data_IF_644619092903
#
_entry.id   IF_644619092903
#
_cell.length_a   1.000
_cell.length_b   1.000
_cell.length_c   1.000
_cell.angle_alpha   90.00
_cell.angle_beta   90.00
_cell.angle_gamma   90.00
#
_symmetry.space_group_name_H-M   'P 1'
#
loop_
_entity.id
_entity.type
_entity.pdbx_description
1 polymer ?
#
# COMPACT_ATOMS: atom_id res chain seq x y z
N UNK A 1 -33.62 -45.96 17.66
CA UNK A 1 -33.76 -45.57 16.23
C UNK A 1 -32.00 -45.84 15.33
N UNK A 2 -31.56 -46.19 14.36
CA UNK A 2 -30.45 -46.26 13.93
C UNK A 2 -29.90 -45.06 13.94
N UNK A 3 -28.52 -45.23 14.11
CA UNK A 3 -28.07 -43.94 13.64
C UNK A 3 -27.63 -43.29 12.48
N UNK A 4 -28.12 -42.22 11.82
CA UNK A 4 -27.71 -41.54 10.29
C UNK A 4 -26.55 -41.68 10.01
N UNK A 5 -26.22 -41.62 8.70
CA UNK A 5 -24.72 -40.95 8.46
C UNK A 5 -24.99 -39.57 8.37
N UNK A 6 -24.00 -39.11 8.79
CA UNK A 6 -23.25 -37.99 8.97
C UNK A 6 -22.67 -37.15 7.14
N UNK A 7 -22.92 -36.12 6.89
CA UNK A 7 -22.10 -35.35 5.93
C UNK A 7 -21.97 -34.28 6.48
N UNK A 8 -20.72 -33.63 5.72
CA UNK A 8 -20.15 -32.24 6.07
C UNK A 8 -20.11 -31.38 4.41
N UNK A 9 -20.51 -30.55 4.53
CA UNK A 9 -19.90 -29.75 3.29
C UNK A 9 -18.67 -28.32 3.40
N UNK A 10 -17.80 -29.28 4.26
CA UNK A 10 -16.76 -28.30 4.98
C UNK A 10 -15.79 -27.32 3.97
N UNK A 11 -16.25 -27.01 2.92
CA UNK A 11 -15.50 -26.41 1.69
C UNK A 11 -14.24 -25.50 2.35
N UNK A 12 -14.11 -24.62 2.74
CA UNK A 12 -13.35 -23.39 3.64
C UNK A 12 -12.26 -24.03 4.49
N UNK A 13 -12.72 -25.10 5.18
CA UNK A 13 -11.62 -26.11 5.68
C UNK A 13 -10.88 -26.85 5.07
N UNK A 14 -11.10 -27.45 3.48
CA UNK A 14 -10.35 -28.23 3.05
C UNK A 14 -9.65 -26.75 1.87
N UNK A 15 -9.97 -26.21 1.40
CA UNK A 15 -9.07 -25.39 0.53
C UNK A 15 -8.79 -24.35 1.23
N UNK A 16 -8.48 -23.77 2.49
CA UNK A 16 -8.31 -22.34 2.89
C UNK A 16 -6.73 -22.09 2.88
N UNK A 17 -5.83 -23.12 3.20
CA UNK A 17 -4.20 -23.23 3.26
C UNK A 17 -3.37 -23.47 1.89
N UNK A 18 -4.66 -23.94 0.99
CA UNK A 18 -4.04 -24.75 -0.48
C UNK A 18 -3.05 -23.10 -1.50
N UNK A 19 -3.42 -22.24 -0.75
CA UNK A 19 -2.73 -20.63 -1.60
C UNK A 19 -2.41 -19.61 -1.15
N UNK A 20 -1.09 -18.82 -1.36
CA UNK A 20 -0.45 -18.06 -0.84
C UNK A 20 -0.73 -17.08 -1.97
N UNK A 21 -0.88 -15.28 -1.84
CA UNK A 21 -0.30 -14.76 -2.32
C UNK A 21 0.71 -14.07 -2.22
N UNK A 22 1.74 -13.75 -3.57
CA UNK A 22 3.10 -13.13 -3.00
C UNK A 22 2.88 -12.10 -3.67
N UNK A 23 3.45 -10.57 -3.00
CA UNK A 23 3.53 -9.41 -3.52
C UNK A 23 4.62 -8.93 -3.57
N UNK A 24 5.39 -7.83 -4.35
CA UNK A 24 6.15 -7.60 -4.12
C UNK A 24 6.09 -5.91 -4.03
N UNK A 25 6.80 -5.04 -2.80
CA UNK A 25 6.50 -3.72 -2.90
C UNK A 25 7.55 -2.94 -3.33
N UNK A 26 6.72 -2.18 -3.77
CA UNK A 26 7.20 -0.81 -5.24
C UNK A 26 8.18 0.31 -4.73
N UNK A 27 7.74 0.59 -3.24
CA UNK A 27 8.03 1.76 -2.68
C UNK A 27 7.27 1.59 -0.94
N UNK A 28 7.87 2.51 -0.53
CA UNK A 28 7.78 2.93 1.20
C UNK A 28 7.48 4.43 1.47
N UNK A 29 6.43 4.78 1.51
CA UNK A 29 6.15 5.98 1.92
C UNK A 29 5.92 6.25 3.33
N UNK A 30 6.94 7.08 3.74
CA UNK A 30 7.30 6.95 5.44
C UNK A 30 6.74 8.65 5.81
N UNK A 31 5.86 8.87 6.75
CA UNK A 31 6.03 10.18 7.06
C UNK A 31 7.43 10.81 7.39
N UNK A 32 7.89 12.32 6.91
CA UNK A 32 8.96 13.23 6.75
C UNK A 32 9.44 13.07 8.32
N UNK A 33 9.36 12.04 9.19
CA UNK A 33 10.13 12.10 10.83
C UNK A 33 11.54 13.07 10.84
N UNK A 34 12.68 13.01 9.52
CA UNK A 34 13.79 13.40 9.13
C UNK A 34 14.02 14.49 8.84
N UNK A 35 13.02 15.47 8.15
CA UNK A 35 13.14 16.95 8.02
C UNK A 35 14.16 17.99 9.26
N UNK A 36 14.54 18.87 8.97
CA UNK A 36 15.41 20.01 10.01
C UNK A 36 13.64 20.62 10.27
N UNK A 37 13.51 20.53 11.48
CA UNK A 37 12.02 21.55 11.64
C UNK A 37 13.33 22.52 12.21
N UNK A 38 12.45 24.01 12.10
CA UNK A 38 13.15 25.17 12.55
C UNK A 38 12.41 25.70 13.51
N UNK A 39 13.03 26.55 14.40
CA UNK A 39 12.28 27.35 15.55
C UNK A 39 11.49 28.42 14.73
N UNK A 40 10.44 28.32 14.52
CA UNK A 40 9.37 29.36 14.28
C UNK A 40 9.94 30.67 14.34
N UNK A 41 9.62 31.52 13.64
CA UNK A 41 9.62 33.03 13.43
C UNK A 41 8.74 33.53 15.02
N UNK A 42 9.23 34.95 15.37
CA UNK A 42 8.66 35.65 16.73
C UNK A 42 7.18 36.23 16.07
N UNK A 43 7.12 36.28 14.97
CA UNK A 43 5.66 36.31 14.12
C UNK A 43 4.44 35.28 13.56
N UNK A 44 5.55 34.05 13.75
CA UNK A 44 4.46 32.87 13.22
C UNK A 44 3.07 32.60 14.39
N UNK A 45 2.37 31.91 13.81
CA UNK A 45 0.99 31.71 14.76
C UNK A 45 1.21 31.08 16.21
N UNK A 46 0.50 31.52 17.16
CA UNK A 46 0.93 31.55 18.45
C UNK A 46 1.03 29.65 18.36
N UNK A 47 0.15 29.06 17.99
CA UNK A 47 0.49 27.85 18.15
C UNK A 47 1.25 26.80 17.84
N UNK A 48 1.56 27.29 16.69
CA UNK A 48 3.01 26.89 15.99
C UNK A 48 4.45 26.87 17.01
N UNK A 49 4.50 28.17 17.80
CA UNK A 49 5.43 28.44 18.28
C UNK A 49 5.27 27.43 20.06
N UNK A 50 3.99 27.56 20.48
CA UNK A 50 3.95 26.66 21.37
C UNK A 50 3.75 25.03 21.00
N UNK A 51 3.57 24.82 19.45
CA UNK A 51 4.04 23.00 19.61
C UNK A 51 5.69 22.88 19.40
N UNK A 52 6.47 24.28 19.19
CA UNK A 52 7.57 24.13 19.07
C UNK A 52 8.35 24.25 20.92
N UNK A 53 7.70 25.43 21.29
CA UNK A 53 7.52 24.90 22.86
C UNK A 53 7.40 23.57 23.76
N UNK A 54 6.59 22.72 22.92
CA UNK A 54 6.15 21.30 23.89
C UNK A 54 7.29 20.70 23.54
N UNK A 55 7.93 20.59 22.18
CA UNK A 55 9.24 19.88 21.62
C UNK A 55 10.58 19.83 22.59
N UNK A 56 10.91 21.28 22.45
CA UNK A 56 11.57 21.98 23.37
C UNK A 56 11.52 21.63 24.78
N UNK A 57 10.44 21.18 25.61
CA UNK A 57 10.84 21.42 27.18
C UNK A 57 9.91 19.77 27.53
N UNK A 58 10.36 18.87 26.40
CA UNK A 58 9.91 17.71 26.49
C UNK A 58 10.37 16.19 27.06
N UNK A 59 11.26 16.83 27.95
CA UNK A 59 11.74 15.91 28.73
C UNK A 59 10.90 16.87 30.63
N UNK A 60 10.75 17.98 30.27
CA UNK A 60 10.40 18.47 31.60
C UNK A 60 8.87 18.51 31.96
N UNK A 61 7.65 18.58 30.71
CA UNK A 61 6.57 17.89 30.74
C UNK A 61 6.46 16.21 30.63
N UNK A 62 5.00 16.13 31.39
CA UNK A 62 4.69 14.51 31.69
C UNK A 62 4.48 14.20 30.21
N UNK A 63 4.32 13.18 29.69
CA UNK A 63 4.29 12.21 28.31
C UNK A 63 3.02 12.26 27.91
N UNK A 64 1.70 12.64 28.73
CA UNK A 64 0.45 12.84 28.24
C UNK A 64 0.26 13.90 28.23
N UNK A 65 1.01 15.24 29.01
CA UNK A 65 0.42 16.46 28.46
C UNK A 65 1.24 16.69 27.24
N UNK A 66 2.29 16.42 26.61
CA UNK A 66 3.28 16.28 25.70
C UNK A 66 2.65 16.10 24.46
N UNK A 67 1.60 14.82 24.46
CA UNK A 67 1.06 14.28 23.46
C UNK A 67 -0.18 15.13 23.25
N UNK A 68 -0.85 15.55 24.11
CA UNK A 68 -2.24 15.78 23.97
C UNK A 68 -2.04 17.58 23.49
N UNK A 69 -1.18 18.26 24.32
CA UNK A 69 -0.39 19.33 23.72
C UNK A 69 -0.20 19.33 22.22
N UNK A 70 0.71 18.59 21.77
CA UNK A 70 0.99 18.34 19.68
C UNK A 70 -0.14 18.17 18.76
N UNK A 71 -1.16 17.43 19.89
CA UNK A 71 -2.43 17.29 19.22
C UNK A 71 -3.15 18.16 19.04
N UNK A 72 -3.31 19.38 20.32
CA UNK A 72 -4.63 20.39 20.20
C UNK A 72 -3.58 21.65 19.41
N UNK A 73 -2.49 21.91 19.62
CA UNK A 73 -1.30 23.14 18.57
C UNK A 73 -1.34 22.76 17.05
N UNK A 74 -1.45 20.83 17.22
CA UNK A 74 -1.18 20.81 15.57
C UNK A 74 -2.71 21.19 14.87
N UNK A 75 -3.96 21.22 15.18
CA UNK A 75 -5.32 21.38 15.41
C UNK A 75 -5.95 22.94 15.24
N UNK A 76 -4.91 23.53 15.61
CA UNK A 76 -4.96 25.01 15.53
C UNK A 76 -4.25 25.51 15.10
N UNK A 77 -3.16 25.55 14.33
CA UNK A 77 -2.58 25.92 13.01
C UNK A 77 -3.69 25.42 11.61
N UNK A 78 -4.05 24.11 11.71
CA UNK A 78 -4.40 23.14 10.74
C UNK A 78 -5.60 24.64 10.21
N UNK A 79 -6.94 24.87 11.70
CA UNK A 79 -7.50 25.83 11.79
C UNK A 79 -7.56 26.96 11.12
N UNK A 80 -6.02 27.58 11.78
CA UNK A 80 -6.00 28.81 11.13
C UNK A 80 -5.65 29.03 9.76
N UNK A 81 -4.64 28.08 9.22
CA UNK A 81 -4.38 27.70 7.90
C UNK A 81 -6.26 28.05 6.59
N UNK A 82 -7.11 26.82 7.41
CA UNK A 82 -8.12 26.74 6.49
C UNK A 82 -9.09 28.33 6.81
N UNK A 83 -8.94 28.81 7.88
CA UNK A 83 -9.25 31.13 8.40
C UNK A 83 -8.53 31.77 7.23
N UNK A 84 -7.29 30.66 6.70
CA UNK A 84 -6.17 31.96 5.84
C UNK A 84 -5.15 32.83 7.00
N UNK A 85 -5.21 32.18 8.38
CA UNK A 85 -4.67 32.81 9.21
C UNK A 85 -2.73 32.24 9.52
N UNK A 86 -2.62 31.25 8.62
CA UNK A 86 -1.99 30.39 8.74
C UNK A 86 -1.03 30.34 7.02
N UNK A 87 -0.02 30.09 6.57
CA UNK A 87 0.63 30.07 5.55
C UNK A 87 0.79 28.34 5.33
N UNK A 88 1.31 27.66 4.32
CA UNK A 88 1.89 26.47 3.67
C UNK A 88 2.98 25.78 4.45
N UNK A 89 3.62 27.32 4.83
CA UNK A 89 4.91 26.53 4.82
C UNK A 89 4.94 26.86 6.90
N UNK A 90 3.72 27.36 7.68
CA UNK A 90 3.47 27.22 8.53
C UNK A 90 2.77 25.77 9.02
N UNK A 91 1.94 25.01 7.80
CA UNK A 91 1.22 24.16 8.27
C UNK A 91 2.27 23.14 8.09
N UNK A 92 3.47 22.84 7.21
CA UNK A 92 4.75 22.19 7.22
C UNK A 92 5.38 22.52 8.26
N UNK A 93 5.59 23.12 8.72
CA UNK A 93 6.38 23.16 10.22
C UNK A 93 5.90 22.62 11.34
N UNK A 94 4.51 23.11 11.39
CA UNK A 94 3.68 22.26 12.18
C UNK A 94 3.52 20.79 12.34
N UNK A 95 3.37 20.32 11.08
CA UNK A 95 2.85 19.00 10.63
C UNK A 95 4.73 18.06 10.94
N UNK A 96 5.62 18.81 11.12
CA UNK A 96 7.03 18.40 11.57
C UNK A 96 7.46 18.25 12.82
N UNK A 97 7.05 19.45 13.35
CA UNK A 97 7.20 19.40 14.68
C UNK A 97 6.36 18.17 15.66
N UNK A 98 5.17 18.34 15.23
CA UNK A 98 4.25 17.04 15.66
C UNK A 98 4.78 15.60 15.72
N UNK A 99 5.32 15.63 14.37
CA UNK A 99 5.88 14.09 14.36
C UNK A 99 7.23 13.92 15.09
N UNK A 100 8.09 15.36 15.39
CA UNK A 100 8.94 14.69 16.12
C UNK A 100 8.93 14.43 17.54
N UNK A 101 7.82 15.35 18.41
CA UNK A 101 6.88 14.84 19.21
C UNK A 101 6.86 13.45 19.39
N UNK A 102 5.88 12.93 18.17
CA UNK A 102 5.51 11.85 18.21
C UNK A 102 6.27 10.70 18.38
N UNK A 103 7.44 11.13 17.64
CA UNK A 103 8.60 9.74 17.33
C UNK A 103 9.57 9.83 18.52
N UNK A 104 9.44 10.92 19.36
CA UNK A 104 10.68 11.08 20.48
C UNK A 104 9.22 9.52 21.49
N UNK A 105 8.33 10.41 21.80
CA UNK A 105 7.67 10.01 22.99
C UNK A 105 7.31 8.03 22.52
N UNK A 106 6.94 7.86 21.03
CA UNK A 106 7.32 6.61 20.58
C UNK A 106 8.48 5.62 21.15
N UNK A 107 9.77 6.16 20.92
CA UNK A 107 10.96 5.35 21.57
C UNK A 107 11.20 5.51 22.56
N UNK A 108 10.41 6.27 23.94
CA UNK A 108 10.33 6.15 24.92
C UNK A 108 9.04 5.29 25.73
N UNK A 109 8.27 4.74 24.95
CA UNK A 109 7.02 4.29 25.28
C UNK A 109 6.75 4.20 26.45
N UNK A 110 6.14 5.81 27.41
CA UNK A 110 5.63 5.69 28.24
C UNK A 110 4.67 4.55 29.06
N UNK A 111 4.81 4.22 30.03
CA UNK A 111 3.45 3.23 30.31
C UNK A 111 2.27 4.36 30.55
N UNK A 112 2.59 5.61 30.93
CA UNK A 112 1.59 6.74 30.77
C UNK A 112 0.71 6.52 29.73
N UNK A 113 0.75 6.39 28.53
CA UNK A 113 -0.25 6.50 27.19
C UNK A 113 0.05 4.99 26.64
N UNK A 114 0.09 4.21 27.44
CA UNK A 114 -0.17 2.82 26.85
C UNK A 114 -1.20 2.30 25.77
N UNK A 115 -2.46 3.41 26.36
CA UNK A 115 -4.08 3.21 25.29
C UNK A 115 -4.00 3.89 24.06
N UNK A 116 -2.64 5.25 24.30
CA UNK A 116 -2.67 6.20 23.45
C UNK A 116 -1.17 5.45 22.02
N UNK A 117 -0.27 4.75 22.83
CA UNK A 117 0.68 4.06 21.74
C UNK A 117 -0.31 3.19 20.03
N UNK A 118 -1.21 3.03 20.25
CA UNK A 118 -1.89 2.69 19.32
C UNK A 118 -2.12 3.40 18.27
N UNK A 119 -2.88 4.62 18.73
CA UNK A 119 -2.98 5.47 18.01
C UNK A 119 -1.55 6.01 17.20
N UNK A 120 -0.32 6.09 17.89
CA UNK A 120 0.97 6.85 17.81
C UNK A 120 1.51 5.70 16.81
N UNK A 121 1.60 4.60 16.95
CA UNK A 121 2.39 3.58 15.92
C UNK A 121 1.17 4.04 14.46
N UNK A 122 -0.16 3.86 14.82
CA UNK A 122 -1.34 3.55 13.58
C UNK A 122 -0.43 5.33 12.52
N UNK A 123 -0.68 6.37 13.47
CA UNK A 123 -0.39 7.44 12.74
C UNK A 123 1.27 8.00 12.28
N UNK A 124 1.83 7.15 12.84
CA UNK A 124 3.45 7.18 12.23
C UNK A 124 4.21 6.02 11.26
N UNK A 125 3.06 4.95 10.87
CA UNK A 125 3.26 3.93 10.47
C UNK A 125 3.57 4.20 9.11
N UNK A 126 4.46 3.47 8.25
CA UNK A 126 5.36 3.32 7.26
C UNK A 126 3.87 2.89 5.88
N UNK A 127 3.32 3.39 5.13
CA UNK A 127 2.85 2.64 3.84
C UNK A 127 3.92 1.92 2.94
N UNK A 128 3.62 0.75 3.03
CA UNK A 128 4.06 -0.21 1.90
C UNK A 128 3.49 -0.08 0.93
N UNK A 129 3.71 0.26 -0.17
CA UNK A 129 3.35 0.35 -1.69
C UNK A 129 3.41 -1.18 -2.20
N UNK A 130 2.22 -2.25 -2.12
CA UNK A 130 2.96 -3.05 -2.47
C UNK A 130 1.52 -3.61 -4.39
N UNK A 131 2.36 -3.91 -5.34
CA UNK A 131 1.98 -4.02 -6.66
C UNK A 131 0.41 -5.44 -6.76
N UNK A 132 -0.39 -5.27 -5.92
CA UNK A 132 -1.79 -5.67 -6.09
C UNK A 132 -2.74 -5.11 -6.29
N UNK A 133 -4.13 -5.76 -6.01
CA UNK A 133 -5.15 -5.11 -5.97
C UNK A 133 -5.81 -5.78 -5.05
N UNK A 134 -6.10 -5.40 -4.04
CA UNK A 134 -6.77 -5.87 -2.75
C UNK A 134 -8.55 -6.03 -3.25
N UNK A 135 -8.89 -5.42 -4.33
CA UNK A 135 -10.55 -5.91 -4.63
C UNK A 135 -10.50 -7.16 -5.78
N UNK A 136 -9.01 -7.35 -6.18
CA UNK A 136 -8.98 -8.50 -7.11
C UNK A 136 -8.65 -9.65 -6.52
N UNK A 137 -7.72 -9.67 -5.80
CA UNK A 137 -7.01 -10.64 -4.99
C UNK A 137 -7.29 -11.13 -3.15
N UNK A 138 -7.95 -9.99 -2.21
CA UNK A 138 -8.41 -10.25 -1.18
C UNK A 138 -9.97 -9.65 -1.17
N UNK A 139 -10.93 -9.81 -1.89
CA UNK A 139 -12.03 -9.15 -1.66
C UNK A 139 -12.95 -9.40 0.02
N UNK A 140 -12.72 -10.37 0.81
CA UNK A 140 -13.04 -10.65 1.74
C UNK A 140 -12.74 -9.93 2.47
N UNK A 141 -11.36 -8.96 2.38
CA UNK A 141 -10.81 -8.18 3.47
C UNK A 141 -11.38 -6.95 3.42
N UNK A 142 -11.42 -6.19 1.95
CA UNK A 142 -12.59 -5.47 1.95
C UNK A 142 -13.95 -5.43 2.64
N UNK A 143 -14.62 -6.12 1.55
CA UNK A 143 -16.26 -6.56 2.08
C UNK A 143 -16.57 -6.81 3.33
N UNK A 144 -15.83 -7.49 4.02
CA UNK A 144 -15.86 -8.43 5.28
C UNK A 144 -14.99 -7.87 6.62
N UNK A 145 -14.03 -7.40 6.36
CA UNK A 145 -13.33 -6.83 7.08
C UNK A 145 -12.43 -8.57 7.80
N UNK A 146 -12.33 -9.40 6.82
CA UNK A 146 -11.47 -11.04 7.10
C UNK A 146 -10.18 -10.69 7.06
N UNK A 147 -9.84 -11.14 8.11
CA UNK A 147 -8.44 -11.06 8.64
C UNK A 147 -7.38 -11.73 7.99
N UNK A 148 -6.27 -11.67 7.49
CA UNK A 148 -5.49 -12.73 6.57
C UNK A 148 -4.07 -12.79 7.38
N UNK A 149 -3.42 -14.05 7.80
CA UNK A 149 -1.69 -13.91 8.09
C UNK A 149 -1.27 -13.21 6.82
N UNK A 150 -0.32 -12.04 7.17
CA UNK A 150 0.62 -11.72 6.49
C UNK A 150 1.83 -11.51 7.30
N UNK A 151 2.86 -12.15 5.94
CA UNK A 151 4.26 -11.76 6.77
C UNK A 151 5.39 -11.77 5.39
N UNK A 152 6.37 -11.09 5.75
CA UNK A 152 7.73 -11.19 4.78
C UNK A 152 8.08 -12.85 4.70
N UNK A 153 8.61 -12.88 3.12
CA UNK A 153 8.78 -14.28 3.07
C UNK A 153 10.27 -14.50 2.80
N UNK A 154 11.12 -13.34 3.24
CA UNK A 154 12.62 -13.30 3.05
C UNK A 154 13.03 -12.81 4.31
N UNK A 155 14.19 -12.91 4.47
CA UNK A 155 15.09 -11.76 5.57
C UNK A 155 14.17 -11.98 6.99
N UNK A 156 13.60 -13.72 7.48
CA UNK A 156 12.96 -13.64 8.19
C UNK A 156 13.53 -14.07 9.53
N UNK A 157 15.18 -14.06 9.72
CA UNK A 157 16.62 -13.76 10.47
C UNK A 157 17.02 -12.11 11.12
N UNK A 158 16.29 -11.48 10.51
CA UNK A 158 16.42 -10.20 10.32
C UNK A 158 15.63 -9.81 11.74
N UNK A 159 15.78 -8.67 12.74
CA UNK A 159 14.27 -8.29 13.26
C UNK A 159 13.87 -6.79 12.72
N UNK A 160 12.49 -7.33 12.16
CA UNK A 160 11.57 -6.19 11.42
C UNK A 160 12.02 -4.60 12.02
N UNK A 161 12.43 -3.46 12.04
CA UNK A 161 12.39 -2.17 12.14
C UNK A 161 11.25 -0.98 12.11
N UNK A 162 10.32 -1.29 11.09
CA UNK A 162 9.72 -0.73 10.90
C UNK A 162 7.68 -1.03 11.29
N UNK A 163 7.35 -0.14 11.53
CA UNK A 163 5.86 -0.28 11.69
C UNK A 163 5.07 -0.22 10.65
N UNK A 164 4.73 -0.86 10.16
CA UNK A 164 4.01 -0.71 8.75
C UNK A 164 2.65 -0.83 8.17
N UNK A 165 2.01 -0.28 6.95
CA UNK A 165 0.83 -1.46 6.51
C UNK A 165 0.54 -1.55 5.28
N UNK A 166 0.02 -2.15 4.54
CA UNK A 166 0.27 -2.24 3.40
C UNK A 166 -1.07 -1.88 2.13
N UNK A 167 -0.76 -1.23 1.42
CA UNK A 167 -1.45 -0.60 0.60
C UNK A 167 -1.04 -0.35 -0.58
N UNK A 168 -2.13 -0.89 -1.71
CA UNK A 168 -2.24 -2.06 -2.53
C UNK A 168 -2.35 -0.23 -3.96
N UNK A 169 -1.71 -0.78 -5.29
CA UNK A 169 -1.50 0.09 -6.08
C UNK A 169 -3.14 0.81 -6.68
N UNK A 170 -3.68 0.53 -6.16
CA UNK A 170 -5.52 1.30 -6.75
C UNK A 170 -5.55 2.44 -6.55
N UNK A 171 -6.23 3.19 -6.68
CA UNK A 171 -6.32 4.76 -6.54
C UNK A 171 -7.46 4.90 -5.38
N UNK A 172 -7.76 4.16 -4.76
CA UNK A 172 -8.58 3.73 -3.75
C UNK A 172 -8.33 3.90 -2.51
N UNK A 173 -8.75 4.70 -1.50
CA UNK A 173 -8.52 4.75 -0.51
C UNK A 173 -8.62 3.11 0.51
N UNK A 174 -9.58 2.54 0.25
CA UNK A 174 -9.90 1.21 0.62
C UNK A 174 -8.99 0.02 0.32
N UNK A 175 -8.09 0.62 -0.86
CA UNK A 175 -6.96 -0.57 -1.53
C UNK A 175 -5.78 -0.66 -0.25
N UNK A 176 -6.29 -1.30 1.02
CA UNK A 176 -5.03 -1.39 2.21
C UNK A 176 -5.48 -2.59 2.97
N UNK A 177 -4.86 -2.75 3.44
CA UNK A 177 -4.62 -4.15 4.42
C UNK A 177 -3.95 -3.48 5.67
N UNK A 178 -4.92 -3.17 6.68
CA UNK A 178 -4.68 -2.41 7.68
C UNK A 178 -5.65 -3.32 9.12
N UNK A 179 -5.64 -4.23 9.09
CA UNK A 179 -5.77 -5.42 10.34
C UNK A 179 -5.05 -6.59 10.31
N UNK A 180 -4.43 -7.12 11.09
CA UNK A 180 -3.84 -8.16 10.66
C UNK A 180 -4.16 -9.01 12.05
N UNK A 181 -3.31 -10.72 12.26
CA UNK A 181 -3.60 -11.40 13.05
C UNK A 181 -3.37 -10.62 14.90
N UNK A 182 -4.18 -10.85 15.70
CA UNK A 182 -4.00 -10.79 16.86
C UNK A 182 -4.44 -12.33 17.83
N UNK A 183 -3.22 -11.83 19.19
CA UNK A 183 -4.17 -12.86 20.39
C UNK A 183 -5.36 -12.85 20.40
N UNK A 184 -6.06 -14.11 20.87
CA UNK A 184 -7.97 -14.05 20.70
C UNK A 184 -8.38 -13.05 21.79
N UNK A 185 -7.40 -12.44 22.58
CA UNK A 185 -8.20 -11.26 23.51
C UNK A 185 -7.68 -9.85 23.44
N UNK A 186 -7.32 -9.60 22.02
CA UNK A 186 -6.43 -8.50 21.65
C UNK A 186 -6.96 -7.98 20.92
N UNK A 187 -7.12 -6.77 20.39
CA UNK A 187 -7.83 -6.04 19.06
C UNK A 187 -6.96 -6.32 17.90
N UNK A 188 -7.41 -6.49 16.74
CA UNK A 188 -6.20 -6.91 15.31
C UNK A 188 -5.61 -5.29 15.68
N UNK A 189 -4.12 -5.94 15.64
CA UNK A 189 -3.29 -4.16 15.38
C UNK A 189 -3.80 -3.65 13.24
N UNK A 190 -3.10 -3.07 13.77
CA UNK A 190 -3.28 -2.07 12.84
C UNK A 190 -1.93 -1.66 11.79
N UNK A 191 -1.22 -2.50 12.32
CA UNK A 191 0.28 -2.32 11.62
C UNK A 191 1.12 -3.77 11.44
N UNK A 192 1.68 -4.17 10.94
CA UNK A 192 2.57 -4.91 11.07
C UNK A 192 3.96 -4.70 11.11
N UNK A 193 4.90 -5.00 12.00
CA UNK A 193 6.40 -5.25 11.55
C UNK A 193 7.14 -5.11 10.60
N UNK A 194 7.61 -4.87 10.21
CA UNK A 194 8.30 -4.86 8.32
C UNK A 194 10.02 -4.49 8.72
N UNK A 195 10.63 -5.14 7.65
CA UNK A 195 12.06 -4.25 7.44
C UNK A 195 12.10 -2.99 6.88
N UNK A 196 13.36 -2.32 7.15
CA UNK A 196 13.19 -1.08 6.26
C UNK A 196 14.01 -1.66 4.64
N UNK A 197 13.32 -1.26 3.84
CA UNK A 197 13.62 -1.11 2.55
C UNK A 197 14.07 -0.36 1.60
N UNK A 198 15.33 -0.26 1.54
CA UNK A 198 16.28 0.69 0.27
C UNK A 198 15.94 0.95 -0.72
N UNK A 199 16.47 2.13 -1.58
CA UNK A 199 15.68 2.55 -3.03
C UNK A 199 16.48 0.92 -4.22
N UNK A 200 15.18 0.24 -4.70
CA UNK A 200 15.45 -0.66 -5.44
C UNK A 200 15.75 -2.01 -5.10
N UNK A 201 15.73 -2.03 -3.75
CA UNK A 201 15.68 -3.72 -3.01
C UNK A 201 14.64 -4.38 -3.16
N UNK A 202 14.55 -5.29 -3.44
CA UNK A 202 13.34 -6.05 -3.54
C UNK A 202 12.70 -6.52 -2.42
N UNK A 203 11.49 -6.70 -2.37
CA UNK A 203 11.18 -7.06 -0.85
C UNK A 203 9.35 -7.84 -1.21
N UNK A 204 9.74 -8.98 -0.85
CA UNK A 204 8.20 -9.24 -0.93
C UNK A 204 7.52 -9.86 0.30
N UNK A 205 6.26 -9.92 0.24
CA UNK A 205 5.23 -10.40 1.27
C UNK A 205 4.46 -11.38 0.76
N UNK A 206 3.93 -12.38 1.48
CA UNK A 206 3.23 -13.39 1.48
C UNK A 206 2.30 -12.92 2.33
N UNK A 207 0.40 -13.55 1.85
CA UNK A 207 -0.45 -13.45 2.21
C UNK A 207 -1.35 -14.46 1.81
N UNK A 208 -1.14 -15.32 3.47
CA UNK A 208 -1.44 -16.59 3.30
C UNK A 208 -3.11 -16.60 3.78
N UNK A 209 -3.35 -18.04 3.14
CA UNK A 209 -5.18 -18.31 3.87
C UNK A 209 -5.68 -17.90 2.34
N UNK A 210 -5.81 -17.64 1.48
CA UNK A 210 -6.41 -16.80 0.87
C UNK A 210 -6.66 -18.25 -0.15
N UNK A 211 -7.06 -19.32 0.03
CA UNK A 211 -7.52 -20.04 -1.29
C UNK A 211 -9.09 -20.72 -1.27
N UNK A 212 -9.57 -19.78 -0.17
CA UNK A 212 -11.21 -19.90 0.23
C UNK A 212 -11.99 -18.84 -0.79
N UNK A 213 -13.00 -18.95 -1.60
CA UNK A 213 -13.49 -17.84 -2.03
C UNK A 213 -12.83 -16.40 -2.70
N UNK A 214 -11.83 -16.50 -2.33
CA UNK A 214 -10.64 -15.00 -2.86
C UNK A 214 -10.60 -14.70 -4.04
N UNK A 215 -10.12 -16.01 -5.26
CA UNK A 215 -10.31 -16.05 -6.25
C UNK A 215 -11.57 -15.51 -7.51
N UNK A 216 -12.54 -16.22 -6.72
CA UNK A 216 -13.72 -16.37 -8.07
C UNK A 216 -14.63 -15.22 -7.57
N UNK A 217 -14.40 -14.51 -6.22
CA UNK A 217 -15.46 -12.93 -5.72
C UNK A 217 -14.13 -11.48 -6.27
N UNK A 218 -13.05 -12.27 -6.64
CA UNK A 218 -12.21 -10.78 -6.95
C UNK A 218 -13.04 -9.94 -8.77
N UNK A 219 -12.90 -8.64 -7.94
CA UNK A 219 -13.28 -7.68 -8.84
C UNK A 219 -12.51 -7.42 -9.87
N UNK A 220 -13.16 -6.57 -10.55
CA UNK A 220 -11.87 -5.39 -11.83
C UNK A 220 -11.58 -4.22 -11.32
N UNK A 221 -11.27 -3.75 -10.14
CA UNK A 221 -11.26 -2.88 -9.75
C UNK A 221 -9.67 -1.77 -10.64
N UNK A 222 -10.49 -0.66 -11.01
CA UNK A 222 -8.94 0.11 -11.58
C UNK A 222 -9.06 -0.64 -12.88
N UNK A 223 -9.36 -1.54 -13.58
CA UNK A 223 -9.39 -2.83 -14.35
C UNK A 223 -7.83 -3.60 -14.19
N UNK A 224 -7.65 -4.18 -12.80
CA UNK A 224 -6.39 -5.15 -13.00
C UNK A 224 -7.05 -6.35 -12.63
N UNK A 225 -6.42 -6.75 -13.68
CA UNK A 225 -7.14 -8.05 -13.82
C UNK A 225 -6.40 -9.45 -12.89
N UNK A 226 -6.97 -10.76 -13.56
CA UNK A 226 -6.34 -11.61 -12.89
C UNK A 226 -4.91 -11.99 -12.49
N UNK A 227 -4.33 -12.47 -11.24
CA UNK A 227 -3.02 -12.61 -11.45
C UNK A 227 -1.95 -13.50 -11.75
N UNK A 228 -0.65 -13.87 -12.27
CA UNK A 228 -0.61 -15.12 -12.34
C UNK A 228 -0.85 -15.96 -11.72
N UNK A 229 -0.88 -17.35 -11.20
CA UNK A 229 -1.06 -18.89 -10.67
C UNK A 229 -0.19 -19.44 -11.41
N UNK A 230 0.64 -20.04 -9.82
CA UNK A 230 1.31 -21.27 -10.11
C UNK A 230 1.52 -22.11 -9.46
N UNK A 231 0.97 -23.65 -10.09
CA UNK A 231 1.06 -24.95 -8.88
C UNK A 231 2.35 -25.35 -8.63
N UNK A 232 2.79 -25.54 -7.88
CA UNK A 232 4.25 -26.11 -7.15
C UNK A 232 4.02 -27.35 -6.12
N UNK A 233 4.19 -28.64 -6.88
CA UNK A 233 4.43 -29.87 -6.40
C UNK A 233 5.65 -30.34 -5.83
N UNK A 234 5.98 -30.46 -4.58
CA UNK A 234 6.97 -31.13 -3.83
C UNK A 234 7.33 -32.37 -4.17
N UNK A 235 8.03 -32.91 -5.12
CA UNK A 235 8.86 -34.38 -5.27
C UNK A 235 9.71 -34.58 -4.45
N UNK A 236 9.80 -35.23 -3.70
CA UNK A 236 11.60 -35.86 -2.54
C UNK A 236 11.81 -34.50 -2.17
N UNK A 237 10.90 -33.76 -1.59
CA UNK A 237 11.46 -32.67 -0.83
C UNK A 237 11.88 -31.09 -1.80
N UNK A 238 11.63 -31.20 -2.91
CA UNK A 238 11.84 -30.50 -4.30
C UNK A 238 10.85 -29.80 -4.79
N UNK A 239 10.48 -28.44 -4.88
CA UNK A 239 9.73 -27.95 -5.32
C UNK A 239 9.75 -28.29 -6.93
N UNK A 240 8.78 -28.39 -7.33
CA UNK A 240 8.57 -28.40 -9.16
C UNK A 240 7.11 -27.39 -9.32
N UNK A 241 7.45 -26.57 -10.43
CA UNK A 241 6.37 -26.04 -11.29
C UNK A 241 5.58 -26.96 -11.62
N UNK A 242 4.72 -27.37 -11.82
CA UNK A 242 3.66 -28.07 -12.02
C UNK A 242 2.99 -27.27 -13.49
N UNK A 243 2.55 -26.22 -13.22
CA UNK A 243 1.73 -25.44 -13.58
C UNK A 243 1.60 -24.06 -13.80
N UNK A 244 1.52 -23.26 -15.09
CA UNK A 244 1.87 -21.65 -14.78
C UNK A 244 0.40 -21.51 -15.80
N UNK A 245 -0.13 -20.37 -15.09
CA UNK A 245 -1.59 -19.98 -15.46
C UNK A 245 -1.24 -18.35 -15.70
N UNK A 246 -0.81 -17.83 -16.76
CA UNK A 246 -0.82 -16.39 -16.78
C UNK A 246 -1.73 -15.64 -16.86
N UNK A 247 -1.75 -14.58 -15.42
CA UNK A 247 -2.38 -13.23 -15.43
C UNK A 247 -3.30 -12.39 -16.76
N UNK A 248 -3.51 -12.04 -16.48
CA UNK A 248 -4.48 -10.89 -17.59
C UNK A 248 -3.84 -9.69 -18.14
N UNK A 249 -3.65 -9.64 -19.29
CA UNK A 249 -3.10 -8.64 -20.12
C UNK A 249 -3.75 -7.77 -20.09
N UNK A 250 -3.63 -5.85 -20.33
CA UNK A 250 -4.56 -5.05 -20.51
C UNK A 250 -5.84 -5.12 -21.54
N UNK A 251 -4.95 -5.98 -22.66
CA UNK A 251 -5.73 -6.12 -23.77
C UNK A 251 -7.07 -7.31 -23.62
N UNK A 252 -6.95 -8.18 -22.13
CA UNK A 252 -7.74 -8.82 -21.74
C UNK A 252 -8.81 -8.36 -21.45
N UNK A 253 -8.77 -7.56 -20.24
CA UNK A 253 -9.35 -6.65 -19.20
C UNK A 253 -10.30 -5.76 -20.43
N UNK A 254 -9.61 -5.13 -21.38
CA UNK A 254 -10.51 -4.13 -21.79
C UNK A 254 -11.06 -4.62 -23.11
N UNK A 255 -11.22 -6.47 -23.55
CA UNK A 255 -12.33 -6.84 -23.75
C UNK A 255 -13.15 -6.93 -22.81
N UNK A 256 -13.55 -7.52 -21.90
CA UNK A 256 -14.16 -7.61 -20.89
C UNK A 256 -15.29 -6.11 -21.08
N UNK A 257 -15.13 -5.10 -21.07
CA UNK A 257 -15.64 -3.67 -20.90
C UNK A 257 -16.02 -3.23 -22.55
N UNK A 258 -15.79 -4.37 -23.21
CA UNK A 258 -16.29 -3.69 -24.55
C UNK A 258 -15.28 -3.14 -25.53
N UNK A 259 -14.17 -3.33 -24.92
CA UNK A 259 -12.65 -2.54 -26.24
C UNK A 259 -12.12 -3.29 -26.75
N UNK A 260 -12.64 -4.33 -28.11
CA UNK A 260 -11.34 -5.07 -28.30
C UNK A 260 -10.19 -4.31 -29.30
N UNK A 261 -9.44 -4.93 -28.61
CA UNK A 261 -7.94 -5.04 -29.09
C UNK A 261 -7.65 -4.43 -30.34
N UNK A 262 -7.83 -5.18 -31.72
CA UNK A 262 -7.79 -4.47 -32.68
C UNK A 262 -8.65 -3.24 -32.89
N UNK A 263 -9.86 -3.25 -32.65
CA UNK A 263 -10.50 -1.98 -32.68
C UNK A 263 -9.59 -0.56 -31.87
N UNK A 264 -9.13 -0.94 -31.10
CA UNK A 264 -8.33 0.28 -30.39
C UNK A 264 -7.18 0.47 -31.41
N UNK A 265 -6.20 -0.32 -31.85
CA UNK A 265 -5.08 -0.41 -32.43
C UNK A 265 -5.41 0.27 -33.97
N UNK A 266 -6.51 0.08 -34.74
CA UNK A 266 -6.76 0.60 -35.86
C UNK A 266 -7.27 1.91 -35.63
N UNK A 267 -7.74 2.49 -34.71
CA UNK A 267 -7.98 3.99 -34.37
C UNK A 267 -6.91 4.90 -33.76
N UNK A 268 -5.98 4.23 -32.65
CA UNK A 268 -4.44 4.67 -32.67
C UNK A 268 -3.99 4.62 -33.67
N UNK A 269 -3.96 3.77 -34.89
CA UNK A 269 -3.15 3.94 -36.14
C UNK A 269 -3.84 4.96 -36.97
N UNK A 270 -5.48 5.14 -37.23
CA UNK A 270 -5.44 6.79 -37.79
C UNK A 270 -5.27 7.80 -37.12
N UNK A 271 -5.35 8.20 -36.36
CA UNK A 271 -4.25 9.32 -35.59
C UNK A 271 -3.22 9.23 -35.23
N UNK A 272 -2.08 8.29 -35.61
CA UNK A 272 -0.73 8.54 -35.74
C UNK A 272 -0.65 9.20 -37.35
N UNK A 273 -1.03 8.35 -38.12
CA UNK A 273 -1.11 8.60 -39.42
C UNK A 273 -1.61 10.09 -39.85
N UNK A 274 -2.67 10.53 -39.15
CA UNK A 274 -2.72 11.98 -39.31
C UNK A 274 -2.16 12.93 -38.90
N UNK A 275 -1.45 12.66 -37.69
CA UNK A 275 -0.27 13.33 -36.52
C UNK A 275 0.83 13.69 -38.02
N UNK A 276 1.20 12.28 -38.41
CA UNK A 276 2.52 11.92 -39.42
C UNK A 276 2.51 13.44 -40.94
N UNK A 277 0.92 13.09 -41.03
CA UNK A 277 0.32 13.81 -42.21
C UNK A 277 0.32 15.65 -42.16
N UNK A 278 0.28 16.06 -40.70
CA UNK A 278 0.01 17.33 -40.24
C UNK A 278 1.84 17.70 -39.81
N UNK A 279 2.62 16.49 -40.03
CA UNK A 279 3.97 17.33 -39.58
C UNK A 279 4.26 16.99 -37.88
N UNK A 280 3.68 16.93 -37.22
CA UNK A 280 3.62 16.57 -35.57
C UNK A 280 4.37 15.22 -35.01
N UNK A 281 4.64 14.13 -36.24
CA UNK A 281 5.28 13.10 -35.84
C UNK A 281 6.19 13.02 -37.26
N UNK A 282 7.50 12.76 -36.70
CA UNK A 282 8.35 11.56 -38.01
C UNK A 282 7.75 10.06 -38.14
N UNK A 283 8.25 9.90 -38.95
CA UNK A 283 7.84 8.44 -39.78
C UNK A 283 8.50 7.55 -38.19
N UNK A 284 9.50 7.58 -37.22
CA UNK A 284 10.42 7.00 -36.63
C UNK A 284 9.81 7.27 -35.12
N UNK A 285 9.22 8.25 -35.12
CA UNK A 285 8.44 8.50 -33.81
C UNK A 285 6.92 7.80 -34.00
N UNK A 286 6.07 7.62 -35.16
CA UNK A 286 5.23 7.15 -35.46
C UNK A 286 5.24 5.83 -35.41
N UNK A 287 5.93 4.96 -35.90
CA UNK A 287 6.30 3.57 -35.65
C UNK A 287 6.93 3.28 -34.22
N UNK A 288 7.69 4.00 -33.32
CA UNK A 288 7.50 3.67 -32.04
C UNK A 288 6.73 4.17 -31.00
N UNK A 289 5.98 4.83 -31.50
CA UNK A 289 4.75 5.03 -30.55
C UNK A 289 3.69 3.91 -30.98
N UNK A 290 3.54 3.19 -32.06
CA UNK A 290 2.69 2.07 -32.04
C UNK A 290 3.22 1.31 -32.28
N UNK A 291 4.47 0.85 -31.45
CA UNK A 291 5.27 -0.38 -30.79
C UNK A 291 4.49 -0.29 -29.84
N UNK A 292 4.84 0.91 -28.77
CA UNK A 292 4.88 0.83 -27.51
C UNK A 292 3.38 0.95 -26.91
N UNK A 293 2.57 1.29 -27.60
CA UNK A 293 1.02 1.28 -27.89
C UNK A 293 0.31 -0.31 -27.69
N UNK A 294 1.16 -1.09 -28.49
CA UNK A 294 1.22 -2.65 -28.62
C UNK A 294 1.57 -3.60 -27.42
N UNK A 295 2.38 -2.60 -27.48
CA UNK A 295 3.36 -3.56 -26.02
C UNK A 295 2.62 -3.45 -24.81
N UNK A 296 2.16 -2.06 -24.37
CA UNK A 296 1.51 -1.51 -23.08
C UNK A 296 0.26 -2.47 -23.65
N UNK A 297 -0.70 -2.03 -24.50
CA UNK A 297 -2.09 -3.83 -24.66
C UNK A 297 -1.24 -4.96 -24.25
N UNK A 298 -0.35 -5.48 -24.68
CA UNK A 298 0.07 -6.80 -24.56
C UNK A 298 0.40 -7.08 -23.24
N UNK A 299 0.58 -6.01 -22.36
CA UNK A 299 1.56 -6.27 -21.06
C UNK A 299 0.46 -6.58 -20.29
N UNK A 300 1.21 -6.89 -19.28
CA UNK A 300 0.12 -7.54 -17.73
C UNK A 300 -0.76 -5.88 -16.79
N UNK A 301 -1.55 -6.01 -16.50
CA UNK A 301 -2.21 -5.03 -15.89
C UNK A 301 -1.71 -4.62 -14.45
N UNK A 302 -0.51 -5.21 -14.12
CA UNK A 302 0.14 -4.88 -12.84
C UNK A 302 1.30 -3.99 -13.25
N UNK A 303 1.86 -3.61 -12.12
CA UNK A 303 3.22 -2.42 -12.67
C UNK A 303 4.15 -3.07 -12.83
N UNK A 304 5.45 -2.48 -13.44
CA UNK A 304 6.58 -2.86 -13.67
C UNK A 304 7.43 -1.96 -13.32
N UNK A 305 8.81 -2.28 -12.36
CA UNK A 305 9.87 -1.87 -11.94
C UNK A 305 10.43 -0.95 -12.59
N UNK A 306 10.34 -1.08 -14.05
CA UNK A 306 11.49 -0.40 -14.87
C UNK A 306 10.33 0.74 -15.89
N UNK A 307 10.07 1.93 -14.94
CA UNK A 307 10.07 2.83 -15.98
C UNK A 307 10.80 3.32 -17.11
N UNK A 308 10.65 2.67 -18.87
CA UNK A 308 12.00 3.62 -19.32
C UNK A 308 12.20 4.49 -19.14
N UNK A 309 14.07 4.76 -19.17
CA UNK A 309 14.95 5.20 -18.54
C UNK A 309 14.07 6.87 -19.37
N UNK A 310 13.85 7.95 -18.83
CA UNK A 310 13.30 9.30 -19.64
C UNK A 310 14.57 9.44 -20.66
N UNK A 311 14.16 9.26 -21.95
CA UNK A 311 14.85 9.52 -23.08
C UNK A 311 15.73 10.58 -23.01
N UNK A 312 16.64 10.14 -23.12
CA UNK A 312 18.10 10.93 -22.94
C UNK A 312 18.17 11.61 -24.37
#
# INVERSE_FOLDING_TARGET
LPHPDILSESGRALVAHHAVLVINVLGVGSEPRRGRVHRPEANAPLPLRQLWDTLDSLEELSPREAFHDAQSYREEVQRLFALGHASLEDLSVADGLFWRVFDQLARRAPEELADEMDAIRTGSADKYFCNFSVFRSLPDAWALGQVFPVAPIHRLDEPPTREGYLVDVTCDSDGRLARFPAHPNDPAPKTLPLHAIEEHEEYFIGVFLVGAYQETLGGLHNLFGDTHAVHVRLEDGEPHIEQVVEGESVADVLDWVQFPKQVLLDRVRREVERARAEGRLSAREATAFLRFYREGLAGYTYLEENLPPAAQ
#
